data_IF_282948053742
#
_entry.id   IF_282948053742
#
_cell.length_a   1.000
_cell.length_b   1.000
_cell.length_c   1.000
_cell.angle_alpha   90.00
_cell.angle_beta   90.00
_cell.angle_gamma   90.00
#
_symmetry.space_group_name_H-M   'P 1'
#
loop_
_entity.id
_entity.type
_entity.pdbx_description
1 polymer ?
#
# COMPACT_ATOMS: atom_id res chain seq x y z
N UNK A 1 -9.38 22.99 -7.78
CA UNK A 1 -10.03 21.54 -7.48
C UNK A 1 -8.91 20.75 -7.76
N UNK A 2 -8.31 19.90 -7.05
CA UNK A 2 -6.93 19.08 -6.80
C UNK A 2 -8.04 17.92 -7.92
N UNK A 3 -7.69 17.27 -8.69
CA UNK A 3 -8.36 16.28 -9.71
C UNK A 3 -7.88 15.02 -9.08
N UNK A 4 -8.77 13.81 -8.48
CA UNK A 4 -8.69 12.96 -8.13
C UNK A 4 -7.78 11.80 -9.16
N UNK A 5 -7.45 10.93 -8.00
CA UNK A 5 -5.84 9.97 -8.87
C UNK A 5 -7.44 9.04 -9.42
N UNK A 6 -8.45 8.63 -8.90
CA UNK A 6 -9.33 7.67 -8.68
C UNK A 6 -10.97 8.02 -9.14
N UNK A 7 -11.67 7.10 -9.69
CA UNK A 7 -13.48 7.67 -8.76
C UNK A 7 -13.73 7.14 -7.82
N UNK A 8 -13.84 8.74 -7.12
CA UNK A 8 -14.60 8.47 -5.85
C UNK A 8 -16.12 8.19 -6.00
N UNK A 9 -16.81 6.77 -4.64
CA UNK A 9 -17.89 6.57 -4.42
C UNK A 9 -17.78 6.53 -2.60
N UNK A 10 -18.65 6.79 -2.17
CA UNK A 10 -18.85 6.38 -1.04
C UNK A 10 -18.10 5.05 -0.14
N UNK A 11 -18.66 4.43 -1.24
CA UNK A 11 -18.16 3.00 -0.99
C UNK A 11 -16.54 2.61 -1.00
N UNK A 12 -15.91 3.21 -1.85
CA UNK A 12 -14.18 3.12 -1.81
C UNK A 12 -13.83 4.52 -1.02
N UNK A 13 -14.13 5.19 -0.41
CA UNK A 13 -13.63 6.28 -0.34
C UNK A 13 -12.55 6.39 0.63
N UNK A 14 -12.71 5.32 2.46
CA UNK A 14 -12.10 5.35 2.77
C UNK A 14 -10.85 4.09 2.16
N UNK A 15 -11.30 3.59 1.19
CA UNK A 15 -10.18 2.74 0.31
C UNK A 15 -8.52 4.04 -0.16
N UNK A 16 -9.25 4.86 -0.80
CA UNK A 16 -8.69 5.58 -1.22
C UNK A 16 -7.62 6.87 -0.64
N UNK A 17 -8.25 6.93 0.47
CA UNK A 17 -7.67 7.42 2.15
C UNK A 17 -6.64 6.32 2.31
N UNK A 18 -6.76 5.38 2.56
CA UNK A 18 -5.51 4.53 2.79
C UNK A 18 -4.48 4.25 1.73
N UNK A 19 -5.05 4.66 0.87
CA UNK A 19 -3.78 3.98 -0.40
C UNK A 19 -2.69 5.45 -0.62
N UNK A 20 -3.48 6.41 -0.56
CA UNK A 20 -3.19 7.53 -0.43
C UNK A 20 -2.04 8.25 0.78
N UNK A 21 -2.21 7.80 1.86
CA UNK A 21 -1.62 7.48 3.24
C UNK A 21 -0.49 6.88 2.93
N UNK A 22 -0.56 5.93 2.34
CA UNK A 22 0.96 4.38 1.58
C UNK A 22 1.18 5.43 0.80
N UNK A 23 0.67 6.30 -0.51
CA UNK A 23 1.48 7.38 -1.21
C UNK A 23 2.34 7.98 -0.59
N UNK A 24 1.56 8.97 0.19
CA UNK A 24 2.64 9.73 0.40
C UNK A 24 3.34 9.81 2.10
N UNK A 25 3.51 8.61 2.43
CA UNK A 25 4.03 7.83 3.65
C UNK A 25 5.45 8.44 3.97
N UNK A 26 6.14 8.98 3.26
CA UNK A 26 7.17 9.80 3.16
C UNK A 26 6.75 11.13 3.71
N UNK A 27 6.13 11.60 3.57
CA UNK A 27 5.70 13.53 3.56
C UNK A 27 4.55 13.19 4.68
N UNK A 28 4.51 12.42 5.50
CA UNK A 28 3.35 12.36 6.54
C UNK A 28 3.90 13.78 7.68
N UNK A 29 3.92 14.28 7.81
CA UNK A 29 3.78 15.55 9.30
C UNK A 29 4.22 14.53 11.17
N UNK A 30 4.63 14.97 11.16
CA UNK A 30 5.07 14.34 13.01
C UNK A 30 5.02 12.61 12.29
N UNK A 31 5.25 11.82 12.06
CA UNK A 31 5.14 10.62 11.83
C UNK A 31 6.48 10.00 10.90
N UNK A 32 6.98 9.02 11.66
CA UNK A 32 7.55 8.24 10.73
C UNK A 32 7.04 7.23 9.10
N UNK A 33 7.53 6.78 8.47
CA UNK A 33 6.99 5.91 7.24
C UNK A 33 6.81 4.74 8.14
N UNK A 34 7.14 3.79 9.13
CA UNK A 34 7.11 2.79 9.65
C UNK A 34 5.97 2.79 10.81
N UNK A 35 5.79 3.45 11.53
CA UNK A 35 4.58 3.72 12.16
C UNK A 35 3.80 4.16 11.46
N UNK A 36 3.62 4.91 10.36
CA UNK A 36 2.25 4.71 9.65
C UNK A 36 1.84 3.54 8.92
N UNK A 37 2.74 2.96 8.35
CA UNK A 37 2.62 1.68 7.55
C UNK A 37 2.17 0.55 8.70
N UNK A 38 2.62 0.55 10.16
CA UNK A 38 2.06 -0.43 10.98
C UNK A 38 0.59 -0.37 11.37
N UNK A 39 0.25 1.59 11.64
CA UNK A 39 -1.17 1.87 11.46
C UNK A 39 -2.09 0.97 10.38
N UNK A 40 -1.74 1.21 9.35
CA UNK A 40 -2.18 1.60 7.85
C UNK A 40 -2.57 -0.19 7.78
N UNK A 41 -1.68 -0.73 8.03
CA UNK A 41 -1.52 -2.48 7.95
C UNK A 41 -2.57 -2.84 8.97
N UNK A 42 -3.10 -2.42 9.85
CA UNK A 42 -3.94 -3.01 10.67
C UNK A 42 -5.10 -2.08 10.03
N UNK A 43 -5.47 -1.56 9.60
CA UNK A 43 -6.75 -1.21 8.71
C UNK A 43 -6.86 -1.30 7.19
N UNK A 44 -5.88 -2.54 6.85
CA UNK A 44 -6.33 -3.19 6.03
C UNK A 44 -6.61 -4.52 6.01
N UNK A 45 -6.03 -4.90 7.30
CA UNK A 45 -5.96 -6.02 7.89
C UNK A 45 -7.87 -6.26 8.31
N UNK A 46 -8.01 -5.58 8.73
CA UNK A 46 -9.90 -5.43 9.11
C UNK A 46 -10.74 -5.61 8.22
N UNK A 47 -10.32 -5.53 6.47
CA UNK A 47 -11.44 -5.76 5.44
C UNK A 47 -11.67 -7.24 5.52
N UNK A 48 -12.76 -7.42 4.47
CA UNK A 48 -12.94 -8.79 4.53
C UNK A 48 -12.33 -9.09 3.23
N UNK A 49 -12.03 -10.12 2.77
CA UNK A 49 -12.10 -10.99 0.98
C UNK A 49 -12.33 -9.63 0.06
N UNK A 50 -13.63 -9.46 -0.15
CA UNK A 50 -14.32 -9.21 -1.14
C UNK A 50 -13.65 -7.58 -0.70
N UNK A 51 -14.02 -6.71 0.25
CA UNK A 51 -13.33 -5.88 0.33
C UNK A 51 -11.49 -5.59 0.12
N UNK A 52 -11.08 -6.35 0.34
CA UNK A 52 -9.79 -6.48 0.32
C UNK A 52 -8.96 -6.90 -1.53
N UNK A 53 -10.01 -7.33 -2.21
CA UNK A 53 -10.01 -7.64 -3.67
C UNK A 53 -10.38 -6.03 -4.35
N UNK A 54 -11.31 -5.17 -3.79
CA UNK A 54 -11.52 -4.17 -4.22
C UNK A 54 -10.40 -3.28 -4.11
N UNK A 55 -10.09 -3.25 -2.81
CA UNK A 55 -9.07 -2.51 -2.53
C UNK A 55 -7.65 -2.72 -3.24
N UNK A 56 -6.98 -3.87 -3.43
CA UNK A 56 -6.33 -3.82 -4.30
C UNK A 56 -6.11 -3.76 -5.66
N UNK A 57 -7.65 -3.48 -6.24
CA UNK A 57 -7.70 -3.03 -7.70
C UNK A 57 -7.91 -1.81 -8.04
N UNK A 58 -8.35 -1.30 -7.31
CA UNK A 58 -8.09 0.09 -7.07
C UNK A 58 -6.34 0.79 -6.86
N UNK A 59 -5.57 0.20 -6.13
CA UNK A 59 -4.13 -0.21 -6.06
C UNK A 59 -3.58 -0.27 -7.28
N UNK A 60 -4.00 -1.00 -7.89
CA UNK A 60 -3.31 -1.75 -9.12
C UNK A 60 -3.32 -0.48 -10.53
N UNK A 61 -4.96 -0.22 -10.52
CA UNK A 61 -5.23 0.62 -11.58
C UNK A 61 -4.99 1.97 -11.18
N UNK A 62 -4.91 2.57 -10.13
CA UNK A 62 -4.38 4.44 -9.99
C UNK A 62 -3.67 4.32 -9.32
N UNK A 63 -3.10 3.83 -8.82
CA UNK A 63 -1.96 4.11 -7.56
C UNK A 63 -0.52 3.58 -8.26
N UNK A 64 0.97 4.46 -7.71
CA UNK A 64 2.17 4.57 -8.56
C UNK A 64 2.55 2.94 -7.77
N UNK A 65 3.35 2.34 -8.68
CA UNK A 65 4.22 1.08 -8.34
C UNK A 65 4.63 0.95 -7.02
N UNK A 66 4.82 2.53 -5.93
CA UNK A 66 5.54 2.17 -4.40
C UNK A 66 4.47 2.24 -3.40
N UNK A 67 3.20 2.73 -4.02
CA UNK A 67 2.29 2.07 -3.19
C UNK A 67 1.92 0.89 -3.16
N UNK A 68 1.54 0.16 -4.32
CA UNK A 68 1.39 -1.41 -4.49
C UNK A 68 2.44 -2.08 -3.98
N UNK A 69 3.85 -1.77 -4.19
CA UNK A 69 4.83 -2.30 -3.25
C UNK A 69 4.79 -2.14 -1.76
N UNK A 70 4.10 -1.61 -1.00
CA UNK A 70 3.88 -0.84 0.37
C UNK A 70 2.50 -2.12 0.57
N UNK A 71 1.99 -1.73 -0.33
CA UNK A 71 0.29 -2.99 0.12
C UNK A 71 0.81 -4.26 0.31
N UNK A 72 1.31 -4.32 -1.03
CA UNK A 72 1.82 -5.56 -1.15
C UNK A 72 2.79 -6.28 0.37
N UNK A 73 4.08 -5.82 0.68
CA UNK A 73 4.65 -6.02 1.89
C UNK A 73 3.40 -6.36 3.09
N UNK A 74 2.48 -5.50 3.29
CA UNK A 74 1.17 -5.64 3.87
C UNK A 74 0.79 -7.04 4.29
N UNK A 75 0.36 -7.02 2.73
CA UNK A 75 -0.28 -8.18 2.52
C UNK A 75 0.10 -9.47 2.63
N UNK A 76 1.84 -9.38 2.41
CA UNK A 76 2.57 -10.62 2.72
C UNK A 76 3.10 -11.26 4.05
N UNK A 77 3.64 -10.34 4.47
CA UNK A 77 3.60 -10.33 6.28
C UNK A 77 2.54 -10.65 6.93
N UNK A 78 1.49 -10.79 6.37
CA UNK A 78 -0.32 -11.15 7.34
C UNK A 78 -0.28 -12.27 6.10
N UNK A 79 0.37 -12.98 5.10
CA UNK A 79 0.01 -14.54 4.92
C UNK A 79 -0.90 -14.61 3.90
N UNK A 80 -1.02 -13.25 2.75
CA UNK A 80 -2.07 -12.89 1.86
C UNK A 80 -1.57 -13.04 0.92
N UNK A 81 -1.60 -14.36 0.32
CA UNK A 81 -1.26 -15.42 -1.19
C UNK A 81 -1.55 -13.82 -2.51
N UNK A 82 -2.79 -13.30 -2.38
CA UNK A 82 -3.21 -12.28 -3.20
C UNK A 82 -1.87 -11.42 -3.46
N UNK A 83 -1.38 -11.53 -2.79
CA UNK A 83 -0.55 -9.77 -2.97
C UNK A 83 0.68 -10.25 -4.43
N UNK A 84 0.46 -11.34 -4.44
CA UNK A 84 1.06 -11.79 -5.89
C UNK A 84 0.64 -10.56 -7.50
N UNK A 85 -0.61 -10.35 -6.88
CA UNK A 85 -1.19 -9.31 -7.73
C UNK A 85 -0.28 -7.66 -7.93
N UNK A 86 -0.03 -7.58 -6.68
CA UNK A 86 0.61 -6.17 -7.02
C UNK A 86 2.06 -6.39 -7.37
N UNK A 87 2.63 -7.69 -6.64
CA UNK A 87 4.00 -8.11 -7.21
C UNK A 87 3.98 -7.45 -8.55
N UNK A 88 3.57 -8.09 -9.77
CA UNK A 88 3.32 -8.53 -10.76
C UNK A 88 3.66 -6.97 -11.72
N UNK A 89 3.26 -5.99 -10.67
CA UNK A 89 3.02 -4.58 -11.36
C UNK A 89 4.19 -4.01 -11.14
N UNK A 90 5.37 -4.49 -10.22
CA UNK A 90 6.39 -3.73 -9.78
C UNK A 90 7.79 -3.96 -10.96
N UNK A 91 8.75 -3.16 -11.50
CA UNK A 91 9.60 -3.57 -11.54
C UNK A 91 10.75 -3.85 -11.41
N UNK A 92 11.09 -5.13 -11.64
CA UNK A 92 12.38 -5.69 -10.70
C UNK A 92 13.52 -5.15 -10.59
N UNK A 93 13.66 -4.02 -11.27
CA UNK A 93 15.03 -3.25 -11.24
C UNK A 93 15.18 -2.02 -9.97
N UNK A 94 13.46 -1.55 -10.24
CA UNK A 94 13.39 -0.29 -9.18
C UNK A 94 13.53 -0.62 -7.40
N UNK A 95 13.94 0.20 -7.35
CA UNK A 95 14.21 0.44 -5.53
C UNK A 95 13.42 1.98 -4.98
N UNK A 96 12.56 1.39 -3.92
CA UNK A 96 11.67 2.59 -3.07
C UNK A 96 12.70 2.67 -2.34
N UNK A 97 13.35 4.10 -1.66
CA UNK A 97 13.57 4.59 -0.62
C UNK A 97 12.51 4.91 0.44
N UNK A 98 11.75 3.68 0.67
CA UNK A 98 10.34 4.30 1.69
C UNK A 98 11.36 4.73 3.54
N UNK A 99 12.43 4.30 3.55
CA UNK A 99 12.99 4.51 5.09
C UNK A 99 12.20 3.75 6.03
N UNK A 100 11.80 2.12 5.92
CA UNK A 100 10.95 1.48 6.65
C UNK A 100 12.21 0.78 7.98
N UNK A 101 11.87 1.24 9.10
CA UNK A 101 12.44 0.70 10.04
C UNK A 101 11.74 -0.45 11.29
N UNK A 102 12.41 -1.06 11.78
CA UNK A 102 11.63 -2.11 12.50
C UNK A 102 11.59 -3.32 11.82
N UNK A 103 10.16 -4.43 11.98
CA UNK A 103 10.37 -5.45 11.69
C UNK A 103 9.27 -5.78 10.29
N UNK A 104 10.23 -5.35 9.39
CA UNK A 104 9.10 -5.96 8.09
C UNK A 104 10.69 -6.50 7.01
N UNK A 105 10.74 -7.77 7.72
CA UNK A 105 11.44 -8.60 6.91
C UNK A 105 11.14 -9.12 5.30
N UNK A 106 10.38 -8.92 4.51
CA UNK A 106 10.15 -9.01 3.38
C UNK A 106 9.69 -7.77 2.75
N UNK A 107 10.34 -6.43 3.50
CA UNK A 107 10.39 -5.45 2.56
C UNK A 107 11.12 -5.43 1.29
N UNK A 108 12.03 -6.06 1.19
CA UNK A 108 13.73 -5.86 0.57
C UNK A 108 12.94 -7.28 -0.76
N UNK A 109 11.94 -7.67 -0.69
CA UNK A 109 11.42 -8.85 -1.87
C UNK A 109 10.19 -7.62 -2.73
N UNK A 110 9.67 -7.17 -1.84
CA UNK A 110 8.76 -5.53 -2.07
C UNK A 110 9.68 -4.51 -3.41
N UNK A 111 11.09 -4.71 -3.22
CA UNK A 111 11.62 -3.50 -3.97
C UNK A 111 11.99 -2.48 -2.82
N UNK A 112 11.59 -2.38 -1.56
CA UNK A 112 12.05 -1.70 -0.73
C UNK A 112 13.16 -1.54 0.17
N UNK A 113 13.46 -0.23 0.70
CA UNK A 113 15.00 0.32 1.12
C UNK A 113 14.64 1.23 1.81
#
# INVERSE_FOLDING_TARGET
>A
MVPSKAPISEQNKGYLEVLDALTDIKNIPDSCPSNTLKLLSRKVMDLDESALRKFMRLAVKYYPPATKALLGLILDENGYLKSRLLFKELNPTTRYKIGLEGIWPQAGEWNIL
#
